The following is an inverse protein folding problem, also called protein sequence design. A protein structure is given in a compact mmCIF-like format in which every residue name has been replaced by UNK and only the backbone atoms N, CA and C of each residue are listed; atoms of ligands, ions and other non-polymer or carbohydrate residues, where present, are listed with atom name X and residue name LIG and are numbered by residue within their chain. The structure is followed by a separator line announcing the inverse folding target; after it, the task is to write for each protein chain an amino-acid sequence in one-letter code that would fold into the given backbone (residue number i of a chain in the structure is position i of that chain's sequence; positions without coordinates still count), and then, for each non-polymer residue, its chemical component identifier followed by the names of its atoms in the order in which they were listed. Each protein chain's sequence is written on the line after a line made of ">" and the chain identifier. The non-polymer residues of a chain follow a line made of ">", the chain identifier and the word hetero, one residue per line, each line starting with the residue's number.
data_IF_964828684518
#
_entry.id   IF_964828684518
#
_cell.length_a   1.000
_cell.length_b   1.000
_cell.length_c   1.000
_cell.angle_alpha   90.00
_cell.angle_beta   90.00
_cell.angle_gamma   90.00
#
_symmetry.space_group_name_H-M   'P 1'
#
loop_
_entity.id
_entity.type
_entity.pdbx_description
1 polymer ?
#
# COMPACT_ATOMS: atom_id res chain seq x y z
N UNK A 1 5.26 26.27 -9.99
CA UNK A 1 4.36 25.00 -10.34
C UNK A 1 5.17 23.63 -9.63
N UNK A 2 6.45 23.34 -9.94
CA UNK A 2 7.23 21.85 -9.36
C UNK A 2 7.02 21.68 -8.47
N UNK A 3 7.55 23.17 -7.22
CA UNK A 3 7.25 22.56 -5.99
C UNK A 3 5.95 22.28 -5.54
N UNK A 4 5.22 22.61 -6.09
CA UNK A 4 3.52 21.95 -6.14
C UNK A 4 3.22 20.87 -6.24
N UNK A 5 3.60 20.21 -7.48
CA UNK A 5 3.57 18.52 -8.29
C UNK A 5 4.55 17.87 -6.99
N UNK A 6 5.51 18.29 -6.55
CA UNK A 6 6.14 17.26 -5.66
C UNK A 6 5.22 17.36 -4.31
N UNK A 7 4.61 18.36 -3.56
CA UNK A 7 4.02 18.46 -2.42
C UNK A 7 3.02 17.28 -2.69
N UNK A 8 2.32 17.67 -3.97
CA UNK A 8 0.97 16.60 -4.18
C UNK A 8 1.16 15.24 -4.16
N UNK A 9 3.01 14.85 -4.79
CA UNK A 9 3.07 13.52 -4.51
C UNK A 9 3.53 13.03 -3.81
N UNK A 10 4.06 13.78 -2.48
CA UNK A 10 4.37 13.68 -1.05
C UNK A 10 3.10 12.88 -0.19
N UNK A 11 2.03 13.56 -0.22
CA UNK A 11 1.34 13.22 0.34
C UNK A 11 0.15 11.39 -0.35
N UNK A 12 0.18 11.39 -1.26
CA UNK A 12 -0.18 10.00 -1.47
C UNK A 12 1.05 8.96 -1.55
N UNK A 13 1.86 9.04 -1.90
CA UNK A 13 3.44 8.75 -1.31
C UNK A 13 3.74 8.28 0.13
N UNK A 14 3.53 9.06 0.83
CA UNK A 14 3.30 9.15 2.68
C UNK A 14 2.25 7.90 2.91
N UNK A 15 0.84 7.98 2.09
CA UNK A 15 -0.20 6.80 2.53
C UNK A 15 0.50 5.65 1.79
N UNK A 16 0.87 5.35 1.19
CA UNK A 16 1.93 3.91 0.23
C UNK A 16 2.48 3.51 1.37
N UNK A 17 3.45 4.54 1.78
CA UNK A 17 4.57 4.25 2.64
C UNK A 17 3.91 4.00 4.03
N UNK A 18 3.10 4.43 4.43
CA UNK A 18 2.37 4.36 5.90
C UNK A 18 1.75 3.01 6.18
N UNK A 19 0.68 2.54 4.33
CA UNK A 19 0.60 1.06 4.56
C UNK A 19 1.66 -0.27 4.46
N UNK A 20 2.26 -0.02 3.90
CA UNK A 20 3.43 -0.71 3.72
C UNK A 20 4.15 -1.18 4.87
N UNK A 21 4.58 0.07 5.63
CA UNK A 21 4.84 -0.40 7.36
C UNK A 21 4.00 -1.25 8.18
N UNK A 22 2.39 -1.41 7.87
CA UNK A 22 1.64 -2.42 8.50
C UNK A 22 1.95 -4.22 8.09
N UNK A 23 2.37 -3.88 6.67
CA UNK A 23 1.55 -5.85 6.26
C UNK A 23 1.98 -6.90 7.17
N UNK A 24 3.84 -6.66 7.72
CA UNK A 24 4.18 -7.98 8.92
C UNK A 24 3.39 -7.54 10.19
N UNK A 25 2.27 -6.68 10.91
CA UNK A 25 2.52 -6.80 11.72
C UNK A 25 0.34 -7.07 11.21
N UNK A 26 0.24 -6.79 10.59
CA UNK A 26 -1.35 -7.44 9.98
C UNK A 26 -1.11 -9.01 9.70
N UNK A 27 0.75 -9.57 9.44
CA UNK A 27 0.86 -10.73 9.35
C UNK A 27 0.54 -11.58 10.37
N UNK A 28 1.26 -11.03 11.18
CA UNK A 28 1.40 -11.13 12.72
C UNK A 28 0.17 -11.45 13.70
N UNK A 29 -1.03 -10.76 13.25
CA UNK A 29 -2.37 -10.82 13.80
C UNK A 29 -3.24 -11.21 13.31
N UNK A 30 -2.87 -11.69 11.95
CA UNK A 30 -3.81 -12.64 11.21
C UNK A 30 -3.16 -13.94 11.81
N UNK A 31 -2.21 -14.56 12.50
CA UNK A 31 -1.88 -15.70 12.95
C UNK A 31 -2.50 -15.94 14.19
N UNK A 32 -2.89 -14.83 15.12
CA UNK A 32 -3.22 -14.73 16.66
C UNK A 32 -4.74 -14.33 16.80
N UNK A 33 -5.39 -13.43 15.69
CA UNK A 33 -6.44 -13.08 15.78
C UNK A 33 -7.70 -13.75 16.18
N UNK A 34 -8.73 -13.62 16.95
CA UNK A 34 -9.73 -13.97 17.47
C UNK A 34 -10.76 -14.45 16.05
N UNK A 35 -10.40 -16.01 15.60
CA UNK A 35 -11.64 -16.34 14.32
C UNK A 35 -12.89 -15.89 13.89
N UNK A 36 -13.47 -15.56 14.90
CA UNK A 36 -14.57 -14.47 14.92
C UNK A 36 -15.04 -13.51 14.59
N UNK A 37 -13.54 -12.58 14.55
CA UNK A 37 -13.27 -11.50 14.22
C UNK A 37 -12.34 -11.20 12.51
N UNK A 38 -12.30 -12.41 12.08
CA UNK A 38 -11.47 -13.06 11.01
C UNK A 38 -11.98 -11.60 9.40
N UNK A 39 -13.08 -11.50 9.32
CA UNK A 39 -13.08 -10.99 8.32
C UNK A 39 -13.25 -9.49 8.56
N UNK A 40 -13.43 -8.66 9.58
CA UNK A 40 -12.80 -7.44 9.77
C UNK A 40 -11.10 -7.04 9.50
N UNK A 41 -10.42 -7.98 9.78
CA UNK A 41 -8.80 -8.27 8.93
C UNK A 41 -8.75 -8.71 7.61
N UNK A 42 -9.60 -9.33 6.92
CA UNK A 42 -9.75 -9.57 5.95
C UNK A 42 -10.26 -8.29 5.07
N UNK A 43 -11.34 -7.83 5.52
CA UNK A 43 -12.09 -6.62 4.71
C UNK A 43 -10.85 -5.82 5.14
N UNK A 44 -9.90 -5.60 6.61
CA UNK A 44 -9.28 -4.56 6.56
C UNK A 44 -7.86 -4.14 5.79
N UNK A 45 -7.30 -5.65 5.34
CA UNK A 45 -6.01 -5.76 4.43
C UNK A 45 -6.68 -5.15 3.31
N UNK A 46 -7.84 -5.44 2.77
CA UNK A 46 -8.39 -5.36 0.77
C UNK A 46 -8.00 -3.84 0.97
N UNK A 47 -8.47 -3.00 2.30
CA UNK A 47 -8.66 -1.83 2.11
C UNK A 47 -6.98 -1.33 2.03
N UNK A 48 -6.51 -1.80 3.07
CA UNK A 48 -5.17 -1.07 2.80
C UNK A 48 -4.53 -1.38 1.79
N UNK A 49 -4.68 -2.71 0.61
CA UNK A 49 -4.41 -2.60 -0.47
C UNK A 49 -4.76 -1.50 -1.51
N UNK A 50 -6.29 -1.49 -1.58
CA UNK A 50 -7.15 -0.51 -1.90
C UNK A 50 -6.37 0.82 -2.03
N UNK A 51 -6.33 1.10 -0.89
CA UNK A 51 -5.49 2.20 -0.40
C UNK A 51 -4.16 2.78 -1.11
N UNK A 52 -3.48 1.86 -1.18
CA UNK A 52 -2.15 1.82 -1.78
C UNK A 52 -2.41 2.44 -3.37
N UNK A 53 -3.55 1.08 -4.01
CA UNK A 53 -3.70 1.43 -5.54
C UNK A 53 -4.11 2.95 -5.62
N UNK A 54 -5.12 3.56 -4.76
CA UNK A 54 -5.68 4.81 -5.04
C UNK A 54 -4.57 5.55 -4.74
N UNK A 55 -3.04 5.39 -3.89
CA UNK A 55 -2.14 6.56 -4.00
C UNK A 55 -1.37 6.05 -4.88
N UNK A 56 -1.00 5.03 -5.41
CA UNK A 56 -0.37 4.94 -6.33
C UNK A 56 -0.70 5.72 -8.02
N UNK A 57 -1.84 5.35 -8.46
CA UNK A 57 -2.55 6.20 -9.23
C UNK A 57 -2.41 8.05 -9.13
N UNK A 58 -2.59 8.53 -7.86
CA UNK A 58 -2.36 10.33 -7.84
C UNK A 58 -1.49 10.34 -7.34
N UNK A 59 0.07 9.28 -7.30
CA UNK A 59 1.56 9.59 -7.77
C UNK A 59 2.16 9.64 -9.19
N UNK A 60 1.60 8.66 -9.76
CA UNK A 60 1.45 8.46 -11.52
C UNK A 60 1.07 9.39 -12.15
N UNK A 61 -0.66 9.94 -11.69
CA UNK A 61 -0.52 11.46 -12.48
C UNK A 61 0.04 12.60 -12.10
N UNK A 62 0.71 12.49 -11.02
CA UNK A 62 1.25 14.11 -10.66
C UNK A 62 2.77 13.78 -11.43
N UNK A 63 3.11 12.97 -11.60
CA UNK A 63 4.48 12.56 -12.08
C UNK A 63 4.47 13.27 -13.45
N UNK A 64 3.41 12.88 -14.13
CA UNK A 64 3.42 13.84 -15.80
C UNK A 64 3.71 14.96 -15.72
N UNK A 65 3.32 15.52 -14.72
CA UNK A 65 3.97 17.06 -14.79
C UNK A 65 5.16 17.58 -13.89
N UNK A 66 6.65 16.34 -13.59
CA UNK A 66 7.81 16.38 -13.23
C UNK A 66 8.67 16.67 -14.49
N UNK A 67 9.16 17.70 -14.80
CA UNK A 67 10.74 18.05 -15.04
C UNK A 67 11.73 17.24 -14.92
N UNK A 68 12.35 17.19 -13.64
CA UNK A 68 13.00 16.13 -12.93
C UNK A 68 12.99 14.83 -12.98
N UNK A 69 13.83 14.38 -13.95
CA UNK A 69 13.61 12.67 -14.39
C UNK A 69 14.07 11.85 -13.23
N UNK A 70 15.24 12.57 -12.32
CA UNK A 70 15.82 11.78 -11.65
C UNK A 70 15.26 11.36 -10.38
N UNK A 71 13.94 12.67 -9.81
CA UNK A 71 13.33 12.51 -8.95
C UNK A 71 11.77 11.79 -9.05
N UNK A 72 11.69 12.12 -10.65
CA UNK A 72 10.47 11.16 -11.21
C UNK A 72 10.87 9.86 -11.26
N UNK A 73 11.44 9.45 -11.41
CA UNK A 73 12.08 7.89 -11.90
C UNK A 73 12.17 7.44 -10.14
N UNK A 74 12.79 7.87 -9.20
CA UNK A 74 12.81 7.52 -7.80
C UNK A 74 11.30 7.19 -7.22
N UNK A 75 10.37 8.35 -7.15
CA UNK A 75 9.16 8.18 -7.02
C UNK A 75 8.65 7.20 -7.70
N UNK A 76 8.45 6.62 -8.67
CA UNK A 76 7.98 6.41 -9.74
C UNK A 76 8.06 4.13 -9.10
N UNK A 77 9.19 4.07 -9.12
CA UNK A 77 9.92 3.19 -8.72
C UNK A 77 9.38 2.93 -6.92
N UNK A 78 9.43 3.60 -6.21
CA UNK A 78 8.97 3.34 -4.80
C UNK A 78 7.57 3.01 -5.13
N UNK A 79 7.03 3.94 -5.86
CA UNK A 79 5.22 3.98 -5.75
C UNK A 79 5.08 2.56 -5.73
N UNK A 80 5.94 1.90 -6.90
CA UNK A 80 5.43 0.91 -7.64
C UNK A 80 6.36 -0.74 -6.51
N UNK A 81 7.21 -0.56 -5.94
CA UNK A 81 7.31 -1.06 -4.81
C UNK A 81 6.76 -1.53 -4.05
N UNK A 82 5.90 0.08 -3.42
CA UNK A 82 4.41 0.02 -2.04
C UNK A 82 3.42 -0.81 -2.87
N UNK A 83 2.97 -0.62 -3.85
CA UNK A 83 2.27 -1.35 -4.61
C UNK A 83 2.41 -2.87 -4.77
N UNK A 84 3.59 -3.41 -5.39
CA UNK A 84 3.44 -4.73 -4.70
C UNK A 84 3.86 -5.12 -3.64
N UNK A 85 4.07 -4.48 -2.43
CA UNK A 85 4.04 -5.18 -1.57
C UNK A 85 3.09 -5.07 -0.60
N UNK A 86 1.87 -3.85 -1.50
CA UNK A 86 0.49 -4.46 -1.29
C UNK A 86 -0.06 -5.53 -1.69
N UNK A 87 -0.08 -5.78 -2.55
CA UNK A 87 -0.66 -7.41 -3.55
C UNK A 87 -0.26 -8.15 -2.60
N UNK A 88 1.04 -8.36 -2.63
CA UNK A 88 1.70 -9.59 -1.74
C UNK A 88 1.12 -9.39 -0.18
N UNK A 89 1.41 -8.43 0.19
CA UNK A 89 0.92 -8.39 1.93
C UNK A 89 -0.33 -8.77 2.05
N UNK A 90 -0.93 -8.01 1.17
CA UNK A 90 -2.80 -8.60 1.22
C UNK A 90 -3.40 -9.94 1.25
N UNK A 91 -2.69 -10.57 -0.25
CA UNK A 91 -2.65 -11.58 -0.39
C UNK A 91 -1.94 -12.76 1.41
N UNK A 92 -1.07 -12.75 1.63
CA UNK A 92 -0.32 -13.39 2.21
C UNK A 92 -1.23 -13.50 3.61
N UNK A 93 -1.94 -11.89 4.02
CA UNK A 93 -2.62 -11.88 5.45
C UNK A 93 -4.09 -12.91 4.82
N UNK A 94 -4.50 -12.43 3.80
CA UNK A 94 -5.77 -13.43 3.52
C UNK A 94 -5.47 -15.14 3.42
N UNK A 95 -4.40 -15.44 3.50
CA UNK A 95 -3.90 -16.77 2.84
C UNK A 95 -4.04 -17.37 4.39
N UNK A 96 -2.62 -16.85 5.28
CA UNK A 96 -3.05 -16.98 6.73
C UNK A 96 -4.51 -17.17 7.40
N UNK A 97 -5.32 -16.06 7.38
CA UNK A 97 -6.31 -16.61 7.88
C UNK A 97 -7.30 -17.59 7.41
N UNK A 98 -7.26 -18.13 5.78
CA UNK A 98 -7.84 -19.28 5.35
C UNK A 98 -7.40 -20.58 5.38
N UNK A 99 -6.11 -20.52 6.03
CA UNK A 99 -5.57 -21.55 6.23
C UNK A 99 -5.80 -22.15 7.58
N UNK A 100 -6.43 -21.20 8.60
CA UNK A 100 -6.97 -21.53 9.94
C UNK A 100 -8.02 -21.74 10.23
N UNK A 101 -8.61 -21.77 9.48
CA UNK A 101 -10.23 -22.26 8.61
C UNK A 101 -10.33 -23.71 8.33
N UNK A 102 -9.65 -24.02 7.41
CA UNK A 102 -9.19 -25.16 6.98
C UNK A 102 -8.72 -26.67 7.63
#
# INVERSE_FOLDING_TARGET
>A
MQAGLRKAIAVPLGVARSVTQLWDTAKELASIINIGARADLQVGARCLETGVFGAYWNVILNCQGLQDQVYKNQVMEEIEACRQAAITGCAEVLDILEKRIS
#
